data_IF_367784705563
#
_entry.id   IF_367784705563
#
_cell.length_a   1.000
_cell.length_b   1.000
_cell.length_c   1.000
_cell.angle_alpha   90.00
_cell.angle_beta   90.00
_cell.angle_gamma   90.00
#
_symmetry.space_group_name_H-M   'P 1'
#
loop_
_entity.id
_entity.type
_entity.pdbx_description
1 polymer ?
#
# COMPACT_ATOMS: atom_id res chain seq x y z
N UNK A 1 -22.06 -17.55 36.97
CA UNK A 1 -22.39 -16.59 37.55
C UNK A 1 -22.28 -15.30 37.00
N UNK A 2 -22.75 -15.07 35.90
CA UNK A 2 -23.19 -13.24 35.50
C UNK A 2 -22.95 -12.30 35.86
N UNK A 3 -22.65 -11.23 35.68
CA UNK A 3 -23.00 -9.54 35.95
C UNK A 3 -22.01 -9.11 35.17
N UNK A 4 -22.51 -8.78 33.43
CA UNK A 4 -23.24 -7.11 33.46
C UNK A 4 -22.35 -5.86 33.56
N UNK A 5 -21.68 -5.61 32.78
CA UNK A 5 -21.13 -4.16 32.48
C UNK A 5 -21.67 -3.67 30.96
N UNK A 6 -22.80 -2.73 31.45
CA UNK A 6 -23.75 -2.25 30.28
C UNK A 6 -22.44 -1.70 28.96
N UNK A 7 -22.52 -2.59 27.91
CA UNK A 7 -22.75 -1.81 26.31
C UNK A 7 -24.41 -1.76 26.25
N UNK A 8 -24.22 0.06 25.96
CA UNK A 8 -24.80 0.34 24.95
C UNK A 8 -25.09 1.99 25.49
N UNK A 9 -24.07 2.60 24.36
CA UNK A 9 -24.03 3.77 24.00
C UNK A 9 -23.23 3.87 22.56
N UNK A 10 -23.96 3.56 21.67
CA UNK A 10 -23.44 3.55 20.39
C UNK A 10 -22.81 4.85 19.08
N UNK A 11 -21.59 5.04 19.55
CA UNK A 11 -21.51 6.11 18.67
C UNK A 11 -19.88 5.58 17.47
N UNK A 12 -20.10 5.98 16.59
CA UNK A 12 -19.64 5.24 15.23
C UNK A 12 -18.80 6.38 14.85
N UNK A 13 -17.28 5.69 13.85
CA UNK A 13 -16.61 6.30 13.20
C UNK A 13 -16.93 7.08 11.77
N UNK A 14 -17.71 6.28 11.49
CA UNK A 14 -18.09 5.93 9.60
C UNK A 14 -18.68 6.93 9.68
N UNK A 15 -19.16 7.41 8.28
CA UNK A 15 -19.90 8.50 8.17
C UNK A 15 -21.53 7.68 8.00
N UNK A 16 -22.69 8.34 8.40
CA UNK A 16 -23.86 8.16 9.25
C UNK A 16 -24.41 8.60 8.21
N UNK A 17 -25.64 7.72 7.62
CA UNK A 17 -26.87 8.57 6.43
C UNK A 17 -27.78 8.04 6.80
N UNK A 18 -28.90 8.85 7.40
CA UNK A 18 -30.74 8.35 7.35
C UNK A 18 -30.82 8.01 6.13
N UNK A 19 -31.58 6.76 6.35
CA UNK A 19 -32.25 6.86 5.12
C UNK A 19 -33.95 6.85 6.09
N UNK A 20 -35.19 7.84 5.73
CA UNK A 20 -36.12 8.49 5.93
C UNK A 20 -37.02 7.38 5.82
N UNK A 21 -37.75 6.59 6.56
CA UNK A 21 -38.24 5.49 6.64
C UNK A 21 -39.88 5.53 5.85
N UNK A 22 -39.62 4.37 5.29
CA UNK A 22 -40.80 4.64 3.96
C UNK A 22 -42.27 4.97 4.42
N UNK A 23 -42.13 6.58 4.10
CA UNK A 23 -43.67 6.91 3.66
C UNK A 23 -43.96 6.66 1.86
N UNK A 24 -45.11 6.43 1.45
CA UNK A 24 -45.64 6.48 0.67
C UNK A 24 -45.85 7.30 -0.04
N UNK A 25 -45.21 7.95 -1.11
CA UNK A 25 -45.84 9.05 -2.05
C UNK A 25 -45.68 8.71 -3.79
N UNK A 26 -46.38 8.91 -4.44
CA UNK A 26 -46.55 8.49 -5.56
C UNK A 26 -46.00 9.84 -6.38
N UNK A 27 -45.00 9.23 -7.22
CA UNK A 27 -44.46 10.38 -8.68
C UNK A 27 -45.49 11.11 -9.03
N UNK A 28 -44.89 12.02 -9.70
CA UNK A 28 -44.87 12.70 -11.13
C UNK A 28 -43.63 12.76 -11.97
N UNK A 29 -43.69 11.75 -12.79
CA UNK A 29 -42.52 11.95 -14.09
C UNK A 29 -42.22 12.63 -14.43
N UNK A 30 -41.07 13.07 -14.43
CA UNK A 30 -40.46 14.55 -15.88
C UNK A 30 -38.85 13.70 -16.46
N UNK A 31 -39.72 13.15 -17.81
CA UNK A 31 -38.50 12.83 -18.52
C UNK A 31 -38.00 13.89 -18.93
N UNK A 32 -36.61 14.07 -18.65
CA UNK A 32 -35.46 14.80 -19.76
C UNK A 32 -34.95 13.57 -20.41
N UNK A 33 -34.85 13.49 -21.80
CA UNK A 33 -34.40 13.22 -22.63
C UNK A 33 -32.83 13.64 -22.46
N UNK A 34 -31.72 13.22 -22.39
CA UNK A 34 -30.08 13.37 -22.18
C UNK A 34 -30.08 12.85 -23.35
N UNK A 35 -29.35 13.56 -24.94
CA UNK A 35 -29.31 12.91 -25.79
C UNK A 35 -28.17 12.45 -26.24
N UNK A 36 -27.70 11.46 -25.80
CA UNK A 36 -26.12 10.58 -26.12
C UNK A 36 -25.68 11.34 -27.31
N UNK A 37 -24.47 12.46 -27.14
CA UNK A 37 -23.47 12.55 -27.80
C UNK A 37 -22.63 11.40 -27.35
N UNK A 38 -22.62 10.78 -28.98
CA UNK A 38 -21.11 10.21 -28.92
C UNK A 38 -20.07 11.12 -29.31
N UNK A 39 -18.96 10.78 -28.26
CA UNK A 39 -17.59 11.70 -28.71
C UNK A 39 -16.60 10.20 -28.39
N UNK A 40 -16.34 9.64 -29.53
CA UNK A 40 -15.15 8.51 -29.74
C UNK A 40 -14.02 9.25 -28.70
N UNK A 41 -13.67 8.96 -27.76
CA UNK A 41 -12.19 8.22 -27.48
C UNK A 41 -11.27 7.93 -27.99
N UNK A 42 -10.35 8.20 -28.97
CA UNK A 42 -9.37 7.94 -29.23
C UNK A 42 -8.02 7.12 -28.95
N UNK A 43 -7.99 6.23 -28.78
CA UNK A 43 -6.76 5.32 -28.46
C UNK A 43 -5.81 5.57 -28.48
N UNK A 44 -5.08 6.61 -28.41
CA UNK A 44 -3.46 6.77 -28.81
C UNK A 44 -2.74 5.67 -28.07
N UNK A 45 -2.47 4.56 -29.16
CA UNK A 45 -1.53 3.68 -28.80
C UNK A 45 -0.09 4.01 -28.59
N UNK A 46 0.25 3.77 -27.60
CA UNK A 46 1.56 4.37 -27.13
C UNK A 46 2.15 3.03 -27.31
N UNK A 47 3.66 3.17 -28.70
CA UNK A 47 4.30 2.36 -29.36
C UNK A 47 5.61 1.99 -28.01
N UNK A 48 6.01 1.26 -28.12
CA UNK A 48 7.11 0.85 -26.68
C UNK A 48 8.23 0.31 -27.75
N UNK A 49 8.87 1.31 -27.93
CA UNK A 49 10.29 0.52 -28.37
C UNK A 49 10.88 0.52 -28.00
N UNK A 50 11.27 -1.45 -27.83
CA UNK A 50 12.24 -2.16 -27.69
C UNK A 50 13.65 -1.39 -28.34
N UNK A 51 14.65 -1.17 -27.81
CA UNK A 51 15.73 -0.86 -28.39
C UNK A 51 16.84 -2.06 -27.89
N UNK A 52 17.04 -3.03 -29.39
CA UNK A 52 17.95 -4.07 -29.06
C UNK A 52 19.51 -3.36 -29.29
N UNK A 53 19.80 -3.45 -28.73
CA UNK A 53 21.13 -3.09 -28.56
C UNK A 53 22.10 -4.51 -28.03
N UNK A 54 23.22 -4.24 -29.61
CA UNK A 54 23.85 -5.97 -29.29
C UNK A 54 24.94 -5.84 -28.62
N UNK A 55 25.69 -7.36 -28.55
CA UNK A 55 26.60 -8.03 -27.35
C UNK A 55 27.84 -7.04 -27.42
N UNK A 56 28.59 -7.17 -26.36
CA UNK A 56 29.84 -6.76 -26.01
C UNK A 56 30.17 -7.47 -25.21
N UNK A 57 30.78 -8.81 -25.06
CA UNK A 57 31.67 -9.61 -24.38
C UNK A 57 33.00 -9.23 -23.28
N UNK A 58 32.11 -8.47 -22.32
CA UNK A 58 33.56 -7.97 -21.24
C UNK A 58 33.12 -7.97 -19.69
N UNK A 59 31.71 -8.60 -19.71
CA UNK A 59 30.82 -9.01 -18.34
C UNK A 59 30.61 -10.05 -17.29
N UNK A 60 32.20 -10.48 -16.89
CA UNK A 60 31.87 -11.42 -16.00
C UNK A 60 31.96 -10.81 -14.40
N UNK A 61 33.10 -10.07 -13.91
CA UNK A 61 33.23 -8.90 -12.93
C UNK A 61 32.10 -7.97 -12.74
N UNK A 62 31.76 -7.06 -13.42
CA UNK A 62 30.92 -6.25 -13.15
C UNK A 62 29.34 -6.29 -13.18
N UNK A 63 29.00 -8.07 -12.93
CA UNK A 63 28.24 -7.99 -12.88
C UNK A 63 27.25 -8.85 -11.60
N UNK A 64 28.99 -9.26 -11.19
CA UNK A 64 29.17 -10.09 -9.53
C UNK A 64 28.59 -9.64 -8.53
N UNK A 65 28.56 -8.44 -8.18
CA UNK A 65 28.06 -7.54 -7.10
C UNK A 65 26.57 -7.72 -7.34
N UNK A 66 26.01 -7.21 -8.51
CA UNK A 66 24.42 -6.93 -8.62
C UNK A 66 23.73 -8.43 -8.41
N UNK A 67 24.76 -9.59 -9.10
CA UNK A 67 24.18 -10.85 -9.17
C UNK A 67 24.23 -11.55 -7.78
N UNK A 68 25.20 -10.91 -6.82
CA UNK A 68 25.17 -11.34 -5.46
C UNK A 68 23.83 -10.50 -4.43
N UNK A 69 24.07 -9.38 -4.62
CA UNK A 69 22.77 -8.53 -4.28
C UNK A 69 20.93 -9.06 -4.73
N UNK A 70 21.07 -9.67 -5.46
CA UNK A 70 19.98 -10.20 -6.52
C UNK A 70 19.76 -11.52 -6.05
N UNK A 71 20.63 -12.44 -5.33
CA UNK A 71 20.59 -13.58 -4.85
C UNK A 71 20.56 -13.88 -3.36
N UNK A 72 20.00 -13.18 -2.85
CA UNK A 72 20.09 -13.38 -1.40
C UNK A 72 18.73 -13.07 -0.60
N UNK A 73 18.16 -14.02 0.46
CA UNK A 73 17.63 -13.89 1.75
C UNK A 73 17.97 -13.20 2.84
N UNK A 74 17.25 -12.15 3.18
CA UNK A 74 17.78 -11.11 3.96
C UNK A 74 16.31 -10.58 4.99
N UNK A 75 16.74 -10.25 6.44
CA UNK A 75 15.86 -9.71 7.16
C UNK A 75 16.57 -8.25 7.72
N UNK A 76 15.42 -7.94 7.87
CA UNK A 76 15.62 -5.87 8.44
C UNK A 76 14.30 -5.59 9.47
N UNK A 77 15.05 -4.87 10.29
CA UNK A 77 14.02 -4.10 11.23
C UNK A 77 14.52 -2.54 11.07
N UNK A 78 13.46 -1.78 11.33
CA UNK A 78 13.21 -0.21 11.05
C UNK A 78 12.28 0.23 11.67
N UNK A 79 11.62 1.08 10.99
CA UNK A 79 10.67 2.65 11.40
C UNK A 79 9.65 2.75 9.65
N UNK A 80 8.18 3.01 10.44
CA UNK A 80 7.49 3.39 9.55
C UNK A 80 6.40 4.43 10.13
N UNK A 81 6.62 5.78 9.55
CA UNK A 81 5.71 6.81 9.23
C UNK A 81 4.88 6.55 8.45
N UNK A 82 3.72 6.74 9.23
CA UNK A 82 1.83 6.58 8.95
C UNK A 82 1.97 8.13 8.68
N UNK A 83 1.12 8.64 7.38
CA UNK A 83 0.52 9.62 7.14
C UNK A 83 -0.90 9.13 6.89
N UNK A 84 -2.24 9.38 7.49
CA UNK A 84 -3.60 9.05 7.17
C UNK A 84 -4.62 10.16 6.81
N UNK A 85 -5.14 10.51 6.02
CA UNK A 85 -5.86 11.48 6.62
C UNK A 85 -7.55 11.31 5.12
N UNK A 86 -8.58 11.53 6.25
CA UNK A 86 -9.81 11.92 5.55
C UNK A 86 -10.52 13.22 5.25
N UNK A 87 -11.13 13.53 4.54
CA UNK A 87 -11.60 14.86 4.43
C UNK A 87 -13.35 14.80 4.18
N UNK A 88 -14.31 14.56 4.63
CA UNK A 88 -15.73 14.49 4.62
C UNK A 88 -16.10 15.62 4.85
N UNK A 89 -15.86 16.68 5.64
CA UNK A 89 -16.44 17.95 5.48
C UNK A 89 -15.99 18.86 5.89
N UNK A 90 -16.73 20.00 6.40
CA UNK A 90 -16.40 21.05 7.65
C UNK A 90 -16.84 20.62 9.02
N UNK A 91 -15.76 20.60 9.87
CA UNK A 91 -15.82 19.91 11.10
C UNK A 91 -15.49 18.06 11.16
N UNK A 92 -15.49 17.71 10.24
CA UNK A 92 -15.68 16.25 9.74
C UNK A 92 -14.59 15.85 8.75
N UNK A 93 -13.46 15.48 9.62
CA UNK A 93 -12.12 14.72 9.15
C UNK A 93 -11.22 14.29 10.12
N UNK A 94 -10.69 12.88 9.62
CA UNK A 94 -10.00 11.92 10.32
C UNK A 94 -8.70 11.89 9.72
N UNK A 95 -7.49 11.80 10.68
CA UNK A 95 -6.64 11.53 10.68
C UNK A 95 -5.74 10.33 11.49
N UNK A 96 -4.59 9.59 11.15
CA UNK A 96 -3.82 8.99 11.58
C UNK A 96 -2.01 9.26 11.72
N UNK A 97 -1.54 9.57 12.75
CA UNK A 97 -0.24 9.70 12.45
C UNK A 97 0.74 9.34 13.26
N UNK A 98 1.93 8.57 13.04
CA UNK A 98 2.70 8.29 13.91
C UNK A 98 3.72 7.54 13.59
N UNK A 99 4.77 6.63 13.98
CA UNK A 99 6.06 5.72 13.45
C UNK A 99 5.66 4.79 14.37
N UNK A 100 5.85 3.68 13.39
CA UNK A 100 5.93 1.79 13.76
C UNK A 100 6.80 1.60 13.71
N UNK A 101 7.26 0.99 14.62
CA UNK A 101 7.87 -0.32 14.32
C UNK A 101 8.28 -1.49 13.33
N UNK A 102 8.91 -1.51 12.44
CA UNK A 102 9.10 -2.33 11.23
C UNK A 102 9.94 -3.46 11.23
N UNK A 103 9.00 -4.91 10.93
CA UNK A 103 10.29 -6.03 10.59
C UNK A 103 9.94 -6.13 9.03
N UNK A 104 11.02 -6.62 8.50
CA UNK A 104 10.96 -7.27 7.32
C UNK A 104 11.56 -8.81 7.24
N UNK A 105 11.27 -9.70 6.09
CA UNK A 105 11.78 -10.70 5.68
C UNK A 105 11.83 -10.62 4.21
N UNK A 106 12.56 -11.03 3.35
CA UNK A 106 12.50 -11.10 1.68
C UNK A 106 13.44 -11.86 1.32
N UNK A 107 13.03 -12.34 -0.11
CA UNK A 107 14.68 -13.13 -1.30
C UNK A 107 14.13 -12.72 -2.69
N UNK A 108 15.71 -12.84 -2.92
CA UNK A 108 15.67 -12.33 -4.37
C UNK A 108 16.21 -13.36 -4.66
N UNK A 109 16.13 -13.42 -6.28
CA UNK A 109 16.81 -14.62 -7.30
C UNK A 109 16.95 -13.89 -8.81
N UNK A 110 18.42 -13.61 -8.74
CA UNK A 110 18.39 -13.38 -10.60
C UNK A 110 19.02 -14.49 -11.40
N UNK A 111 19.05 -15.10 -11.91
CA UNK A 111 18.62 -16.74 -12.32
C UNK A 111 18.91 -16.78 -14.10
N UNK A 112 19.07 -17.38 -14.43
CA UNK A 112 18.46 -18.68 -15.99
C UNK A 112 17.58 -19.32 -15.62
N UNK A 113 16.95 -19.64 -16.54
CA UNK A 113 15.06 -20.57 -16.45
C UNK A 113 14.96 -20.88 -17.85
N UNK A 114 15.01 -21.54 -18.71
CA UNK A 114 14.43 -22.18 -19.48
C UNK A 114 15.07 -21.45 -20.77
N UNK A 115 16.29 -21.31 -20.63
CA UNK A 115 17.23 -20.57 -21.31
C UNK A 115 17.08 -19.09 -21.55
N UNK A 116 16.06 -18.22 -20.64
CA UNK A 116 16.39 -17.15 -21.13
C UNK A 116 17.12 -16.64 -19.15
N UNK A 117 17.57 -15.82 -20.01
CA UNK A 117 19.17 -15.37 -19.18
C UNK A 117 18.27 -14.12 -18.18
N UNK A 118 19.16 -13.90 -16.73
CA UNK A 118 18.31 -12.79 -16.28
C UNK A 118 16.92 -12.44 -15.44
N UNK A 119 17.02 -13.62 -15.81
CA UNK A 119 15.18 -13.41 -14.93
C UNK A 119 15.01 -12.94 -13.41
N UNK A 120 14.52 -12.09 -12.81
CA UNK A 120 14.72 -11.55 -11.81
C UNK A 120 13.26 -12.08 -11.35
N UNK A 121 13.39 -12.20 -9.77
CA UNK A 121 12.43 -13.08 -9.14
C UNK A 121 12.25 -11.90 -7.65
N UNK A 122 11.39 -11.62 -6.87
CA UNK A 122 11.67 -11.10 -5.43
C UNK A 122 10.46 -11.46 -5.02
N UNK A 123 10.77 -11.45 -3.45
CA UNK A 123 9.00 -11.86 -2.65
C UNK A 123 9.76 -10.89 -1.49
N UNK A 124 8.91 -10.11 -0.93
CA UNK A 124 8.80 -9.82 0.40
C UNK A 124 8.04 -9.94 1.63
N UNK A 125 7.96 -9.80 2.75
CA UNK A 125 6.67 -9.68 4.00
C UNK A 125 7.44 -8.33 4.64
N UNK A 126 6.63 -7.45 5.33
CA UNK A 126 6.79 -7.07 6.39
C UNK A 126 5.81 -6.30 7.09
N UNK A 127 5.62 -6.46 7.80
CA UNK A 127 5.09 -5.70 9.61
C UNK A 127 5.42 -4.62 10.16
N UNK A 128 4.20 -3.62 10.31
CA UNK A 128 4.72 -2.48 11.04
C UNK A 128 3.60 -2.22 12.08
N UNK A 129 4.11 -2.56 13.61
CA UNK A 129 3.25 -2.12 14.26
C UNK A 129 3.64 -1.02 15.48
N UNK A 130 2.36 -0.55 16.15
CA UNK A 130 2.93 0.48 17.28
C UNK A 130 2.09 1.34 17.20
N UNK A 131 1.77 2.23 18.34
CA UNK A 131 0.39 3.15 18.26
C UNK A 131 0.86 4.67 17.68
N UNK A 132 0.08 5.01 17.16
CA UNK A 132 -0.32 6.19 15.98
C UNK A 132 -1.22 7.28 16.86
N UNK A 133 -1.24 8.82 16.71
CA UNK A 133 -1.75 9.47 17.27
C UNK A 133 -3.42 9.50 16.28
N UNK A 134 -5.00 9.50 16.71
CA UNK A 134 -5.59 9.82 15.90
C UNK A 134 -6.18 11.00 16.05
N UNK A 135 -6.90 11.64 15.03
CA UNK A 135 -7.23 13.33 15.53
C UNK A 135 -8.57 13.29 14.46
N UNK A 136 -9.82 12.58 15.08
CA UNK A 136 -11.18 13.05 14.26
C UNK A 136 -11.96 13.38 15.51
N UNK A 137 -13.38 12.92 14.94
CA UNK A 137 -14.85 13.85 15.97
C UNK A 137 -15.18 12.06 16.07
N UNK A 138 -16.46 12.50 17.11
CA UNK A 138 -17.64 11.97 17.73
C UNK A 138 -19.07 12.27 17.15
N UNK A 139 -19.41 11.00 16.58
CA UNK A 139 -20.81 11.49 16.14
C UNK A 139 -22.17 10.42 16.98
N UNK A 140 -23.45 11.09 17.02
CA UNK A 140 -24.21 10.44 17.65
C UNK A 140 -24.94 9.48 16.32
N UNK A 141 -25.88 8.43 16.51
CA UNK A 141 -26.59 7.54 15.78
C UNK A 141 -27.28 8.16 14.35
N UNK A 142 -27.75 9.84 14.69
CA UNK A 142 -28.46 10.68 13.97
C UNK A 142 -27.11 11.08 13.20
N UNK A 143 -25.55 11.15 12.93
CA UNK A 143 -24.87 11.26 12.10
C UNK A 143 -24.41 12.77 12.64
N UNK A 144 -24.91 13.27 13.27
CA UNK A 144 -24.61 14.89 14.23
C UNK A 144 -22.99 14.71 14.50
N UNK A 145 -21.93 15.80 14.37
CA UNK A 145 -21.06 15.15 15.05
C UNK A 145 -21.44 16.64 16.83
N UNK A 146 -20.84 15.05 17.82
CA UNK A 146 -21.18 15.53 19.35
C UNK A 146 -19.77 16.21 20.11
N UNK A 147 -18.67 15.52 19.36
CA UNK A 147 -17.74 16.33 19.93
C UNK A 147 -16.53 16.45 18.57
N UNK A 148 -15.96 17.45 17.91
CA UNK A 148 -15.09 17.57 17.11
C UNK A 148 -13.67 17.68 17.53
N UNK A 149 -12.64 17.28 16.56
CA UNK A 149 -11.49 17.07 17.37
C UNK A 149 -10.89 15.78 18.20
N UNK A 150 -11.57 15.03 18.33
CA UNK A 150 -11.78 13.80 19.47
C UNK A 150 -10.34 13.12 19.10
N UNK A 151 -9.32 13.31 20.37
CA UNK A 151 -8.00 12.62 19.87
C UNK A 151 -8.51 11.39 20.95
N UNK A 152 -7.22 10.36 20.32
CA UNK A 152 -6.79 8.94 20.89
C UNK A 152 -5.68 8.53 20.31
N UNK A 153 -5.11 7.56 20.73
CA UNK A 153 -4.11 6.74 20.26
C UNK A 153 -4.61 5.37 19.88
N UNK A 154 -4.41 5.19 18.57
CA UNK A 154 -4.41 3.57 17.93
C UNK A 154 -3.98 3.12 17.75
N UNK A 155 -3.58 1.53 18.07
CA UNK A 155 -2.26 0.94 17.49
C UNK A 155 -2.93 0.37 16.25
N UNK A 156 -1.96 0.60 15.58
CA UNK A 156 -1.98 0.48 14.02
C UNK A 156 -0.49 -1.33 13.87
N UNK A 157 -1.38 -2.12 13.12
CA UNK A 157 -0.79 -2.92 12.45
C UNK A 157 -0.83 -2.57 10.81
N UNK A 158 0.69 -3.03 10.09
CA UNK A 158 0.60 -3.01 8.61
C UNK A 158 1.20 -4.02 8.50
N UNK A 159 0.40 -4.98 7.54
CA UNK A 159 1.49 -6.05 7.11
C UNK A 159 1.22 -6.11 4.97
N UNK A 160 2.80 -6.00 4.89
CA UNK A 160 2.66 -5.65 3.45
C UNK A 160 3.29 -6.90 2.96
N UNK A 161 2.57 -7.68 1.56
CA UNK A 161 3.39 -8.47 1.20
C UNK A 161 3.94 -7.98 -0.57
N UNK A 162 4.75 -8.25 -0.95
CA UNK A 162 5.19 -7.85 -2.46
C UNK A 162 5.99 -8.91 -3.32
N UNK A 163 5.58 -8.96 -4.12
CA UNK A 163 6.44 -9.82 -5.05
C UNK A 163 6.35 -9.29 -6.39
N UNK A 164 7.55 -9.14 -7.11
CA UNK A 164 8.08 -9.12 -8.13
C UNK A 164 8.94 -10.11 -9.37
N UNK A 165 8.23 -10.01 -10.43
CA UNK A 165 8.78 -10.23 -11.80
C UNK A 165 9.58 -10.12 -13.00
N UNK A 166 10.63 -9.94 -13.11
CA UNK A 166 11.08 -9.25 -14.33
C UNK A 166 12.17 -9.66 -14.85
N UNK A 167 12.93 -8.91 -15.78
CA UNK A 167 14.50 -9.48 -16.51
C UNK A 167 15.16 -8.43 -15.98
N UNK A 168 16.18 -8.45 -15.74
CA UNK A 168 17.65 -7.85 -15.68
C UNK A 168 18.16 -7.76 -16.86
N UNK A 169 18.65 -6.40 -17.57
CA UNK A 169 19.53 -5.58 -18.60
C UNK A 169 20.47 -5.39 -17.89
N UNK A 170 21.77 -5.59 -18.19
CA UNK A 170 22.96 -5.61 -17.64
C UNK A 170 23.35 -4.55 -18.87
N UNK A 171 24.02 -3.49 -18.86
CA UNK A 171 24.74 -2.49 -19.46
C UNK A 171 26.20 -1.81 -18.72
N UNK A 172 26.24 -0.77 -19.40
CA UNK A 172 28.20 0.12 -18.92
C UNK A 172 27.03 1.23 -18.30
N UNK A 173 27.65 2.06 -17.64
CA UNK A 173 27.58 3.48 -17.26
C UNK A 173 29.10 4.06 -17.18
N UNK A 174 29.99 4.27 -18.42
CA UNK A 174 31.44 4.76 -18.31
C UNK A 174 31.96 3.27 -17.68
N UNK A 175 32.68 3.60 -16.63
CA UNK A 175 33.63 2.58 -16.05
C UNK A 175 32.34 1.45 -15.07
N UNK A 176 31.02 2.06 -14.62
CA UNK A 176 30.64 1.06 -13.81
C UNK A 176 29.59 0.25 -14.39
N UNK A 177 29.37 -0.67 -13.92
CA UNK A 177 28.42 -1.73 -14.17
C UNK A 177 27.30 -1.29 -13.62
N UNK A 178 25.82 -1.68 -14.37
CA UNK A 178 24.60 -1.31 -14.32
C UNK A 178 23.63 -2.23 -14.53
N UNK A 179 22.45 -2.30 -14.06
CA UNK A 179 21.34 -2.90 -15.10
C UNK A 179 20.28 -2.27 -14.54
N UNK A 180 18.97 -2.33 -15.46
CA UNK A 180 17.83 -1.95 -15.52
C UNK A 180 16.58 -3.30 -15.55
N UNK A 181 15.62 -3.33 -14.24
CA UNK A 181 15.01 -4.78 -14.12
C UNK A 181 13.52 -3.99 -14.67
N UNK A 182 12.55 -3.98 -15.67
CA UNK A 182 11.34 -3.96 -15.72
C UNK A 182 10.69 -5.16 -15.28
N UNK A 183 9.52 -4.87 -14.49
CA UNK A 183 8.95 -6.19 -13.94
C UNK A 183 7.65 -5.78 -13.70
N UNK A 184 7.07 -7.10 -13.93
CA UNK A 184 5.25 -6.67 -12.99
C UNK A 184 5.41 -7.39 -11.66
N UNK A 185 4.27 -6.70 -11.04
CA UNK A 185 4.83 -6.94 -9.20
C UNK A 185 3.00 -7.01 -9.06
N UNK A 186 3.10 -7.70 -8.34
CA UNK A 186 1.65 -8.07 -7.13
C UNK A 186 2.27 -7.63 -5.51
N UNK A 187 0.74 -6.45 -5.08
CA UNK A 187 1.28 -6.41 -3.49
C UNK A 187 -0.06 -6.44 -2.69
N UNK A 188 -0.08 -7.41 -1.53
CA UNK A 188 -1.32 -7.09 -0.85
C UNK A 188 -0.85 -6.35 0.31
N UNK A 189 -1.57 -5.95 1.20
CA UNK A 189 -1.49 -4.96 1.95
C UNK A 189 -2.84 -5.13 2.69
N UNK A 190 -2.62 -5.27 4.44
CA UNK A 190 -3.75 -5.29 5.04
C UNK A 190 -3.19 -3.98 6.86
N UNK A 191 -4.38 -3.45 6.93
CA UNK A 191 -3.90 -2.16 7.74
C UNK A 191 -5.12 -2.67 8.64
N UNK A 192 -4.92 -3.05 10.12
CA UNK A 192 -5.54 -2.96 11.33
C UNK A 192 -5.51 -1.71 12.00
N UNK A 193 -6.09 -0.75 11.99
CA UNK A 193 -6.37 0.11 13.33
C UNK A 193 -7.46 -0.33 14.69
N UNK A 194 -6.80 -0.10 15.87
CA UNK A 194 -7.10 -0.96 16.97
C UNK A 194 -7.32 0.07 18.11
N UNK A 195 -8.18 0.63 18.67
CA UNK A 195 -8.65 1.54 19.58
C UNK A 195 -9.85 1.33 20.78
N UNK A 196 -9.69 0.07 20.65
CA UNK A 196 -10.47 -0.78 21.57
C UNK A 196 -10.73 -0.69 22.87
N UNK A 197 -9.76 -0.36 23.52
CA UNK A 197 -9.43 0.42 24.53
C UNK A 197 -9.99 1.59 24.81
N UNK A 198 -10.00 2.78 24.17
CA UNK A 198 -10.48 3.45 23.87
C UNK A 198 -12.21 3.49 24.27
N UNK A 199 -13.20 4.20 25.43
CA UNK A 199 -14.68 3.88 25.69
C UNK A 199 -15.28 4.52 24.46
N UNK A 200 -14.70 5.43 23.21
CA UNK A 200 -15.31 5.50 22.11
C UNK A 200 -14.27 4.89 20.82
N UNK A 201 -13.42 3.87 20.98
CA UNK A 201 -12.78 3.00 20.25
C UNK A 201 -13.19 2.08 19.19
N UNK A 202 -12.05 2.08 18.27
CA UNK A 202 -13.09 1.22 16.85
C UNK A 202 -11.90 0.15 16.57
N UNK A 203 -12.82 -0.94 15.93
CA UNK A 203 -11.44 -2.38 15.41
C UNK A 203 -11.69 -1.77 13.77
N UNK A 204 -10.73 -1.54 13.12
CA UNK A 204 -11.42 -1.17 11.62
C UNK A 204 -10.33 -1.99 11.18
N UNK A 205 -10.46 -3.03 9.66
CA UNK A 205 -9.53 -3.63 9.08
C UNK A 205 -9.33 -3.20 7.92
N UNK A 206 -8.10 -2.83 6.79
CA UNK A 206 -8.49 -1.94 5.40
C UNK A 206 -7.98 -3.18 4.74
N UNK A 207 -8.07 -3.62 3.90
CA UNK A 207 -7.21 -4.62 2.62
C UNK A 207 -7.71 -4.19 1.43
N UNK A 208 -6.22 -4.53 0.76
CA UNK A 208 -6.56 -4.49 -0.82
C UNK A 208 -5.42 -5.21 -1.58
N UNK A 209 -5.33 -5.26 -2.51
CA UNK A 209 -4.23 -5.67 -3.42
C UNK A 209 -3.91 -5.05 -4.64
N UNK A 210 -3.13 -4.95 -4.81
CA UNK A 210 -2.07 -3.94 -6.20
C UNK A 210 -1.61 -5.18 -7.45
N UNK A 211 -1.99 -4.67 -8.25
CA UNK A 211 -1.03 -5.53 -9.66
C UNK A 211 -0.99 -3.98 -10.09
N UNK A 212 0.38 -4.26 -10.84
CA UNK A 212 1.16 -3.01 -11.75
C UNK A 212 2.48 -3.52 -12.37
N UNK A 213 3.10 -2.82 -12.33
CA UNK A 213 4.75 -2.72 -13.05
C UNK A 213 5.30 -1.55 -12.28
N UNK A 214 6.60 -1.90 -12.49
CA UNK A 214 7.59 -0.98 -12.64
C UNK A 214 9.09 -1.40 -12.77
N UNK A 215 9.61 -0.43 -12.47
CA UNK A 215 11.30 -0.23 -13.14
C UNK A 215 12.82 -0.24 -11.78
N UNK A 216 13.22 -1.14 -11.84
CA UNK A 216 14.35 -0.88 -10.51
C UNK A 216 15.71 -0.79 -11.54
N UNK A 217 16.33 0.49 -11.31
CA UNK A 217 17.85 0.21 -11.58
C UNK A 217 19.01 0.05 -10.41
N UNK A 218 19.86 -0.42 -10.76
CA UNK A 218 20.54 -1.08 -9.91
C UNK A 218 22.28 -0.41 -11.02
N UNK A 219 23.07 0.17 -9.84
CA UNK A 219 24.74 0.48 -10.11
C UNK A 219 25.31 -0.14 -8.92
N UNK A 220 26.87 -0.90 -9.43
CA UNK A 220 28.08 -1.45 -8.79
C UNK A 220 28.68 -0.10 -8.64
N UNK A 221 28.52 0.59 -7.61
CA UNK A 221 29.43 1.88 -6.93
C UNK A 221 30.80 1.23 -6.82
N UNK A 222 30.86 0.08 -6.18
CA UNK A 222 32.05 -0.59 -5.83
C UNK A 222 32.21 -2.03 -5.96
N UNK A 223 33.05 -2.80 -6.27
CA UNK A 223 32.88 -4.67 -5.99
C UNK A 223 32.33 -4.81 -5.00
N UNK A 224 31.74 -4.17 -3.96
CA UNK A 224 30.89 -4.90 -2.67
C UNK A 224 30.05 -3.25 -2.98
N UNK A 225 29.43 -2.73 -2.90
CA UNK A 225 28.86 -1.69 -3.24
C UNK A 225 27.74 -1.41 -4.24
N UNK A 226 26.08 -1.96 -3.90
CA UNK A 226 25.69 -1.79 -4.89
C UNK A 226 24.40 -1.17 -5.06
N UNK A 227 23.90 0.25 -5.22
CA UNK A 227 22.97 1.04 -5.33
C UNK A 227 21.95 0.91 -6.06
N UNK A 228 20.79 0.98 -5.47
CA UNK A 228 19.34 0.39 -6.35
C UNK A 228 18.23 1.82 -6.58
N UNK A 229 17.72 1.96 -7.03
CA UNK A 229 16.40 2.78 -7.25
C UNK A 229 15.06 2.36 -7.69
N UNK A 230 14.10 2.04 -7.27
CA UNK A 230 12.97 1.66 -7.64
C UNK A 230 11.84 2.14 -8.48
N UNK A 231 11.22 2.19 -8.92
CA UNK A 231 9.63 3.31 -8.90
C UNK A 231 8.79 1.91 -9.73
N UNK A 232 7.71 1.92 -8.86
CA UNK A 232 6.33 1.15 -9.53
C UNK A 232 5.11 1.65 -8.87
N UNK A 233 4.03 1.55 -9.92
CA UNK A 233 2.58 1.84 -9.93
C UNK A 233 1.85 0.51 -10.44
N UNK A 234 0.64 0.59 -9.66
CA UNK A 234 -0.51 -0.52 -10.41
C UNK A 234 -1.90 -0.08 -9.72
N UNK A 235 -2.42 -0.86 -10.00
CA UNK A 235 -4.20 -0.44 -9.75
C UNK A 235 -4.53 -1.22 -8.52
N UNK A 236 -5.15 -0.84 -7.61
CA UNK A 236 -5.86 -0.99 -6.20
C UNK A 236 -6.86 -2.38 -7.07
N UNK A 237 -7.18 -3.57 -6.21
CA UNK A 237 -8.53 -4.32 -6.65
C UNK A 237 -8.53 -4.78 -4.99
N UNK A 238 -10.17 -4.97 -5.39
CA UNK A 238 -10.76 -5.83 -4.18
C UNK A 238 -10.16 -4.86 -2.37
N UNK A 239 -10.27 -3.24 -2.40
CA UNK A 239 -10.31 -2.45 -1.63
C UNK A 239 -11.35 -2.85 -0.72
N UNK A 240 -11.39 -3.22 0.73
CA UNK A 240 -12.48 -3.20 1.57
C UNK A 240 -11.99 -3.12 2.87
N UNK A 241 -12.97 -2.67 3.76
CA UNK A 241 -12.78 -2.36 5.36
C UNK A 241 -14.14 -3.28 6.39
N UNK A 242 -13.45 -4.10 7.16
CA UNK A 242 -14.73 -4.33 8.15
C UNK A 242 -14.44 -3.43 9.41
N UNK A 243 -15.43 -3.62 10.20
CA UNK A 243 -15.30 -2.78 11.18
C UNK A 243 -15.95 -3.63 12.11
N UNK A 244 -15.04 -3.78 13.53
CA UNK A 244 -15.57 -4.98 14.97
C UNK A 244 -16.95 -4.30 15.65
N UNK A 245 -18.04 -5.11 15.55
CA UNK A 245 -19.57 -4.81 16.07
C UNK A 245 -20.01 -4.20 14.48
N UNK A 246 -19.87 -4.84 13.10
CA UNK A 246 -20.82 -4.87 12.46
C UNK A 246 -20.29 -5.71 11.62
N UNK A 247 -21.83 -6.32 11.19
CA UNK A 247 -21.42 -7.82 9.77
C UNK A 247 -21.21 -7.09 9.14
N UNK A 248 -21.04 -6.15 8.81
CA UNK A 248 -20.90 -5.10 7.27
C UNK A 248 -19.23 -5.12 6.45
N UNK A 249 -19.00 -5.50 5.56
CA UNK A 249 -17.86 -4.77 4.85
C UNK A 249 -18.11 -4.21 3.98
N UNK A 250 -17.49 -2.68 4.36
CA UNK A 250 -17.57 -2.00 3.11
C UNK A 250 -16.79 -2.00 1.65
N UNK A 251 -17.07 -2.11 0.63
CA UNK A 251 -16.52 -2.61 -0.60
C UNK A 251 -15.91 -0.72 -0.94
N UNK A 252 -14.70 -0.46 -0.83
CA UNK A 252 -14.31 0.97 -1.19
C UNK A 252 -13.52 0.99 -2.22
N UNK A 253 -13.65 1.94 -3.11
CA UNK A 253 -13.13 2.29 -4.52
C UNK A 253 -11.48 2.65 -4.59
N UNK A 254 -11.58 1.35 -5.11
CA UNK A 254 -10.13 1.73 -6.18
C UNK A 254 -9.57 2.81 -6.51
N UNK A 255 -8.13 2.93 -6.27
CA UNK A 255 -7.52 4.25 -6.89
C UNK A 255 -6.47 3.12 -7.05
N UNK A 256 -4.99 4.31 -7.66
CA UNK A 256 -3.49 3.82 -8.08
C UNK A 256 -3.11 3.83 -6.93
N UNK A 257 -1.65 2.82 -6.49
CA UNK A 257 -0.67 3.18 -5.91
C UNK A 257 0.48 3.19 -6.42
N UNK A 258 1.39 4.67 -5.90
CA UNK A 258 2.81 4.55 -6.17
C UNK A 258 3.26 4.50 -5.23
N UNK A 259 4.58 3.59 -5.78
CA UNK A 259 5.89 3.18 -4.19
C UNK A 259 6.94 3.90 -5.32
N UNK A 260 7.64 4.84 -4.59
CA UNK A 260 9.30 4.78 -4.84
C UNK A 260 9.92 4.25 -3.78
N UNK A 261 11.31 3.53 -4.25
CA UNK A 261 12.03 3.09 -3.16
C UNK A 261 13.84 3.49 -3.80
N UNK A 262 14.62 3.32 -2.30
CA UNK A 262 16.03 3.35 -2.75
C UNK A 262 16.71 2.52 -1.70
N UNK A 263 17.72 2.03 -1.90
CA UNK A 263 18.59 0.98 -1.39
C UNK A 263 20.13 0.76 -1.75
N UNK A 264 20.60 0.39 -0.55
CA UNK A 264 22.03 0.36 -0.65
C UNK A 264 22.13 -1.41 0.00
N UNK A 265 23.12 -1.79 -1.03
CA UNK A 265 23.59 -3.64 -0.27
C UNK A 265 25.62 -3.49 -0.24
N UNK A 266 25.69 -3.51 0.53
CA UNK A 266 27.27 -3.83 1.16
C UNK A 266 27.63 -5.15 1.41
N UNK A 267 28.03 -5.95 0.39
CA UNK A 267 29.47 -7.21 0.53
C UNK A 267 30.27 -7.11 1.65
N UNK A 268 29.85 -6.94 2.95
CA UNK A 268 30.90 -7.50 4.15
C UNK A 268 31.71 -9.01 4.00
N UNK A 269 31.09 -9.64 3.34
CA UNK A 269 32.08 -10.64 2.83
C UNK A 269 31.11 -11.59 1.80
N UNK A 270 31.60 -12.71 1.07
CA UNK A 270 30.98 -12.85 0.37
C UNK A 270 29.94 -13.16 -0.31
N UNK A 271 29.37 -13.95 1.34
CA UNK A 271 27.95 -14.58 1.33
C UNK A 271 27.40 -13.30 2.35
N UNK A 272 28.03 -12.83 2.73
CA UNK A 272 26.97 -11.08 4.45
C UNK A 272 27.26 -10.34 3.81
N UNK A 273 26.09 -9.62 3.53
CA UNK A 273 25.51 -8.67 2.82
C UNK A 273 24.81 -7.62 4.46
N UNK A 274 25.30 -6.37 4.35
CA UNK A 274 24.44 -5.33 4.76
C UNK A 274 23.48 -4.61 4.19
N UNK A 275 22.03 -4.86 4.57
CA UNK A 275 21.52 -3.67 3.30
C UNK A 275 20.87 -2.35 4.27
N UNK A 276 20.38 -1.44 3.61
CA UNK A 276 19.83 -0.11 4.20
C UNK A 276 18.56 0.02 3.02
N UNK A 277 17.26 0.58 3.37
CA UNK A 277 16.20 0.78 2.16
C UNK A 277 15.82 1.71 2.60
N UNK A 278 14.88 2.65 1.84
CA UNK A 278 13.86 3.87 1.74
C UNK A 278 12.89 3.73 0.91
N UNK A 279 11.47 3.24 1.29
CA UNK A 279 10.64 3.16 0.58
C UNK A 279 9.54 4.29 0.91
N UNK A 280 8.86 5.05 -0.25
CA UNK A 280 7.92 5.55 -0.25
C UNK A 280 6.81 5.49 -0.72
N UNK A 281 5.40 5.11 -0.19
CA UNK A 281 4.24 4.62 -0.82
C UNK A 281 3.31 5.63 -0.60
N UNK A 282 2.49 6.28 -1.55
CA UNK A 282 0.87 6.98 -1.54
C UNK A 282 -0.19 5.85 -1.77
N UNK A 283 -1.18 5.47 -1.16
CA UNK A 283 -2.55 5.12 -1.62
C UNK A 283 -3.21 5.49 -1.23
N UNK A 284 -4.53 5.65 -1.67
CA UNK A 284 -5.94 6.36 -1.70
C UNK A 284 -7.42 5.42 -1.33
N UNK A 285 -8.06 5.42 -0.70
CA UNK A 285 -9.38 4.37 -0.90
C UNK A 285 -10.07 5.42 -1.51
N UNK A 286 -10.88 4.90 -2.39
CA UNK A 286 -12.31 5.94 -2.94
C UNK A 286 -13.35 5.50 -1.82
N UNK A 287 -14.45 6.49 -1.89
CA UNK A 287 -15.78 6.46 -1.49
C UNK A 287 -16.45 5.35 -1.03
N UNK A 288 -16.58 4.31 0.00
CA UNK A 288 -17.65 3.38 -0.43
C UNK A 288 -19.01 3.37 -0.31
N UNK A 289 -19.66 2.52 -1.25
CA UNK A 289 -21.02 2.26 -1.19
C UNK A 289 -21.61 2.96 -0.03
N UNK A 290 -23.32 3.14 0.58
CA UNK A 290 -23.21 3.25 1.33
C UNK A 290 -23.95 1.83 2.08
N UNK A 291 -23.71 1.50 3.34
CA UNK A 291 -23.93 0.31 3.47
C UNK A 291 -24.95 0.16 4.70
N UNK A 292 -25.72 -0.25 5.08
CA UNK A 292 -26.62 -0.96 6.02
C UNK A 292 -26.14 -1.14 7.63
N UNK A 293 -25.98 -0.41 8.42
CA UNK A 293 -24.80 -0.39 9.29
C UNK A 293 -26.03 -1.15 11.00
N UNK A 294 -27.00 -0.99 10.90
CA UNK A 294 -28.02 -0.84 11.96
C UNK A 294 -29.19 -0.99 11.04
N UNK A 295 -30.47 -1.03 11.60
CA UNK A 295 -32.14 -0.80 11.08
C UNK A 295 -32.22 0.59 11.49
N UNK A 296 -32.39 0.82 9.89
CA UNK A 296 -32.39 2.36 9.51
C UNK A 296 -31.38 3.46 9.42
N UNK A 297 -30.15 2.74 9.13
CA UNK A 297 -28.80 3.19 9.33
C UNK A 297 -28.00 2.97 8.82
N UNK A 298 -27.39 4.29 7.79
CA UNK A 298 -26.70 3.59 6.47
C UNK A 298 -25.58 4.07 7.79
N UNK A 299 -24.13 3.70 6.22
CA UNK A 299 -22.95 4.54 6.50
C UNK A 299 -22.24 4.35 5.44
N UNK A 300 -21.00 4.99 5.43
CA UNK A 300 -20.17 4.99 4.20
C UNK A 300 -18.86 5.36 4.96
N UNK A 301 -17.64 4.30 4.05
CA UNK A 301 -16.74 5.12 4.05
C UNK A 301 -15.89 6.11 3.33
N UNK A 302 -15.60 7.33 3.45
CA UNK A 302 -14.83 8.59 2.99
C UNK A 302 -13.78 8.48 2.08
N UNK A 303 -13.92 9.04 1.43
CA UNK A 303 -12.50 9.02 0.77
C UNK A 303 -11.49 9.56 1.44
N UNK A 304 -9.89 8.65 1.16
CA UNK A 304 -8.99 8.49 1.81
C UNK A 304 -7.38 8.96 1.26
N UNK A 305 -6.72 9.47 2.03
CA UNK A 305 -5.29 9.13 1.50
C UNK A 305 -4.37 8.77 2.41
N UNK A 306 -3.59 7.73 2.21
CA UNK A 306 -2.43 7.14 3.18
C UNK A 306 -0.93 7.82 2.09
N UNK A 307 0.10 8.23 3.07
CA UNK A 307 1.73 7.89 3.09
C UNK A 307 1.90 7.21 4.02
N UNK A 308 3.01 6.21 3.58
CA UNK A 308 4.11 5.68 4.26
C UNK A 308 5.25 5.94 3.76
N UNK A 309 6.10 6.17 4.93
CA UNK A 309 7.30 6.03 4.40
C UNK A 309 8.39 4.86 5.62
N UNK A 310 8.89 4.25 5.05
CA UNK A 310 10.02 3.09 5.74
C UNK A 310 11.17 2.84 5.36
N UNK A 311 11.60 3.04 6.36
CA UNK A 311 13.47 2.98 6.72
C UNK A 311 13.84 1.34 7.30
N UNK A 312 14.51 1.31 6.86
CA UNK A 312 15.11 -0.63 6.77
C UNK A 312 16.54 -0.28 7.08
N UNK A 313 17.27 -1.53 7.98
CA UNK A 313 18.51 -1.56 7.88
C UNK A 313 18.22 -2.75 8.21
N UNK A 314 19.38 -4.28 7.67
CA UNK A 314 19.23 -5.39 7.32
C UNK A 314 20.40 -5.99 6.84
N UNK A 315 20.08 -7.40 6.95
CA UNK A 315 21.45 -8.50 6.92
C UNK A 315 20.74 -9.34 6.19
N UNK A 316 21.79 -9.86 5.01
CA UNK A 316 21.25 -10.44 3.97
C UNK A 316 22.56 -11.60 3.81
N UNK A 317 21.99 -13.18 3.59
CA UNK A 317 22.92 -14.59 3.15
C UNK A 317 23.04 -13.92 1.27
N UNK A 318 23.93 -14.46 0.84
CA UNK A 318 23.89 -14.28 -0.68
C UNK A 318 24.36 -15.68 -1.05
N UNK A 319 23.60 -16.19 -2.13
CA UNK A 319 24.13 -17.59 -2.02
C UNK A 319 24.08 -17.76 -3.57
#
# INVERSE_FOLDING_TARGET
MHENGGHDEGRFQIVVEITPGEGRAMTPKTRRTIACGHRGVAIRRAAIVIAAAGLCTAHVQAQEAMLRANNQVWLGVGAQPLNYREDIGPGKSDSERGTTAAFALGATTQRQLFGISNLYFSGSVRVAHGNVDYSGYLQDFAGRVVQPNYQMTTRSTNTDVTLKAGKAIPFRLGTWGAQVVPYLSYSYHDWIRDSSRDPYGFYERYRHHVVGGGLMGQLEVTPRLVATADVRAGAMVGASMTQAGSQNTFSLGNKPVVVAGLGLDYAVARNFHINASYEWSRFQYGRSSVTQVAPGTAAYEPDSRTITQTWMIGAGYAF
#
